data_IF_829495086953
#
_entry.id   IF_829495086953
#
_cell.length_a   1.000
_cell.length_b   1.000
_cell.length_c   1.000
_cell.angle_alpha   90.00
_cell.angle_beta   90.00
_cell.angle_gamma   90.00
#
_symmetry.space_group_name_H-M   'P 1'
#
loop_
_entity.id
_entity.type
_entity.pdbx_description
1 polymer ?
#
# COMPACT_ATOMS: atom_id res chain seq x y z
N UNK A 1 -17.57 18.50 4.33
CA UNK A 1 -17.97 17.53 3.53
C UNK A 1 -19.61 17.78 3.12
N UNK A 2 -20.14 17.70 1.82
CA UNK A 2 -21.49 18.32 1.57
C UNK A 2 -22.30 16.26 2.23
N UNK A 3 -23.82 17.02 2.74
CA UNK A 3 -24.36 15.62 3.11
C UNK A 3 -24.15 14.62 1.43
N UNK A 4 -24.12 13.50 2.30
CA UNK A 4 -24.59 12.38 1.34
C UNK A 4 -23.10 12.03 0.29
N UNK A 5 -22.41 12.13 1.06
CA UNK A 5 -20.66 12.36 0.85
C UNK A 5 -19.49 11.71 2.03
N UNK A 6 -19.23 10.75 1.41
CA UNK A 6 -18.37 9.60 2.45
C UNK A 6 -16.82 9.89 2.13
N UNK A 7 -16.32 10.63 3.07
CA UNK A 7 -14.68 11.10 2.57
C UNK A 7 -13.70 9.84 3.58
N UNK A 8 -12.65 9.40 3.06
CA UNK A 8 -12.21 8.23 3.98
C UNK A 8 -10.33 9.33 3.53
N UNK A 9 -9.70 8.92 5.21
CA UNK A 9 -8.29 9.63 4.85
C UNK A 9 -7.47 8.59 5.90
N UNK A 10 -6.63 8.16 5.27
CA UNK A 10 -5.15 6.76 5.36
C UNK A 10 -4.20 6.96 6.44
N UNK A 11 -4.69 8.01 7.15
CA UNK A 11 -3.04 8.60 7.94
C UNK A 11 -2.64 7.73 9.11
N UNK A 12 -3.79 7.07 9.51
CA UNK A 12 -3.54 5.99 10.79
C UNK A 12 -3.65 4.44 10.00
N UNK A 13 -3.57 3.36 10.83
CA UNK A 13 -3.69 2.12 10.95
C UNK A 13 -2.60 0.82 10.11
N UNK A 14 -1.12 1.69 10.96
CA UNK A 14 -0.02 0.72 11.18
C UNK A 14 -0.31 -0.48 12.02
N UNK A 15 1.22 -1.73 11.59
CA UNK A 15 0.59 -3.10 11.80
C UNK A 15 1.46 -3.59 12.00
N UNK A 16 1.34 -4.97 12.43
CA UNK A 16 2.91 -5.43 12.64
C UNK A 16 2.32 -7.05 12.37
N UNK A 17 3.10 -8.01 12.02
CA UNK A 17 3.03 -9.43 12.08
C UNK A 17 3.25 -10.35 13.28
N UNK A 18 3.81 -9.56 14.04
CA UNK A 18 4.78 -10.34 14.95
C UNK A 18 4.54 -9.41 16.06
N UNK A 19 4.25 -9.61 17.54
CA UNK A 19 3.94 -8.76 18.85
C UNK A 19 5.13 -7.78 19.03
N UNK A 20 6.42 -8.69 18.97
CA UNK A 20 7.54 -8.42 19.69
C UNK A 20 8.48 -7.41 18.59
N UNK A 21 8.23 -7.54 17.46
CA UNK A 21 8.75 -7.21 16.54
C UNK A 21 8.44 -6.13 15.35
N UNK A 22 9.12 -4.86 15.18
CA UNK A 22 9.10 -3.39 14.28
C UNK A 22 8.25 -2.38 15.09
N UNK A 23 7.32 -2.24 14.72
CA UNK A 23 6.42 -0.85 15.32
C UNK A 23 5.83 -1.56 16.96
N UNK A 24 5.62 -0.62 17.44
CA UNK A 24 5.49 -0.52 19.30
C UNK A 24 4.21 -1.15 19.27
N UNK A 25 3.38 -1.73 20.33
CA UNK A 25 2.01 -2.20 20.39
C UNK A 25 0.92 -0.18 20.82
N UNK A 26 1.26 0.26 20.62
CA UNK A 26 1.26 1.42 21.46
C UNK A 26 0.00 2.22 19.91
N UNK A 27 1.06 1.89 18.49
CA UNK A 27 0.85 2.35 17.71
C UNK A 27 0.70 1.54 16.86
N UNK A 28 0.51 0.47 16.59
CA UNK A 28 0.06 -0.35 15.88
C UNK A 28 -0.95 -1.30 15.87
N UNK A 29 -1.78 -2.44 15.07
CA UNK A 29 -2.23 -3.41 15.62
C UNK A 29 -1.58 -4.81 15.40
N UNK A 30 -1.65 -5.30 15.83
CA UNK A 30 -1.26 -7.33 15.72
C UNK A 30 -2.81 -7.73 14.74
N UNK A 31 -1.97 -8.16 13.42
CA UNK A 31 -2.62 -8.81 12.46
C UNK A 31 -2.40 -9.80 11.80
N UNK A 32 -3.32 -10.68 11.47
CA UNK A 32 -3.06 -12.34 10.83
C UNK A 32 -3.41 -11.81 8.95
N UNK A 33 -2.14 -12.36 8.60
CA UNK A 33 -2.42 -12.59 6.74
C UNK A 33 -2.90 -13.68 6.72
N UNK A 34 -3.82 -14.20 5.94
CA UNK A 34 -3.81 -15.48 5.47
C UNK A 34 -4.09 -15.47 3.97
N UNK A 35 -3.62 -15.88 3.23
CA UNK A 35 -4.51 -16.62 1.77
C UNK A 35 -5.50 -17.52 2.00
N UNK A 36 -6.61 -17.73 1.19
CA UNK A 36 -7.84 -18.35 1.10
C UNK A 36 -7.31 -18.97 -0.09
N UNK A 37 -6.10 -19.22 -0.78
CA UNK A 37 -6.00 -20.46 -1.59
C UNK A 37 -6.45 -20.11 -3.33
N UNK A 38 -7.45 -18.78 -3.50
CA UNK A 38 -7.43 -18.17 -4.94
C UNK A 38 -6.91 -16.71 -5.59
N UNK A 39 -6.12 -16.34 -4.91
CA UNK A 39 -5.02 -15.47 -5.21
C UNK A 39 -6.19 -14.34 -4.21
N UNK A 40 -6.77 -14.37 -3.17
CA UNK A 40 -7.47 -13.30 -1.91
C UNK A 40 -6.53 -13.57 -0.97
N UNK A 41 -5.91 -12.18 -0.27
CA UNK A 41 -5.64 -11.65 1.20
C UNK A 41 -6.21 -10.93 1.64
N UNK A 42 -6.57 -11.72 2.55
CA UNK A 42 -7.14 -10.58 3.78
C UNK A 42 -6.50 -10.85 5.47
N UNK A 43 -6.40 -10.05 5.48
CA UNK A 43 -5.76 -9.22 6.83
C UNK A 43 -7.24 -8.64 8.17
N UNK A 44 -6.68 -9.88 8.92
CA UNK A 44 -7.35 -9.57 10.11
C UNK A 44 -6.64 -8.76 11.59
N UNK A 45 -7.31 -7.94 12.18
CA UNK A 45 -7.13 -7.15 13.42
C UNK A 45 -7.19 -8.27 14.32
N UNK A 46 -5.82 -9.27 15.04
CA UNK A 46 -5.64 -9.80 16.11
C UNK A 46 -6.16 -9.30 17.38
N UNK A 47 -5.46 -7.92 17.83
CA UNK A 47 -5.22 -7.35 18.43
C UNK A 47 -4.84 -5.60 18.06
N UNK A 48 -5.49 -4.48 18.72
CA UNK A 48 -5.36 -3.49 18.36
C UNK A 48 -4.18 -2.83 19.00
N UNK A 49 -4.55 -1.15 19.43
CA UNK A 49 -3.40 -0.73 20.46
C UNK A 49 -3.74 -1.43 21.51
N UNK A 50 -2.75 -1.40 22.11
CA UNK A 50 -2.25 -1.72 24.00
C UNK A 50 -0.54 -1.43 24.84
N UNK A 51 -0.90 -1.36 25.99
CA UNK A 51 0.20 -1.04 26.49
C UNK A 51 1.34 -2.00 26.72
N UNK A 52 2.35 -1.84 27.24
CA UNK A 52 3.47 -2.48 26.95
C UNK A 52 4.33 -2.73 28.21
N UNK A 53 5.28 -3.32 28.53
CA UNK A 53 6.24 -3.00 29.96
C UNK A 53 8.02 -2.67 29.39
N UNK A 54 8.25 -1.87 29.67
CA UNK A 54 9.23 -1.20 28.87
C UNK A 54 10.17 -0.50 30.17
N UNK A 55 11.26 -0.08 29.46
CA UNK A 55 12.20 0.95 30.69
C UNK A 55 11.85 2.12 30.96
N UNK A 56 10.98 2.44 29.95
CA UNK A 56 10.06 4.00 30.10
C UNK A 56 9.22 3.38 30.71
N UNK A 57 8.34 3.72 31.70
CA UNK A 57 7.33 3.48 32.46
C UNK A 57 5.64 4.14 31.71
N UNK A 58 6.05 5.03 31.01
CA UNK A 58 4.62 5.14 30.10
C UNK A 58 4.30 4.55 29.32
N UNK A 59 5.24 3.86 28.68
CA UNK A 59 4.91 2.53 27.74
C UNK A 59 3.59 1.49 28.88
N UNK A 60 3.56 1.76 30.07
CA UNK A 60 2.68 1.17 30.54
C UNK A 60 1.15 1.81 30.87
N UNK A 61 1.30 3.30 30.85
CA UNK A 61 0.02 3.59 30.61
C UNK A 61 -0.61 3.96 29.40
N UNK A 62 -0.41 3.53 28.51
CA UNK A 62 -1.07 3.52 27.16
C UNK A 62 -2.87 2.77 27.25
N UNK A 63 -3.77 3.36 26.96
CA UNK A 63 -4.96 2.80 27.68
C UNK A 63 -5.94 2.65 25.73
N UNK A 64 -5.65 3.29 24.99
CA UNK A 64 -6.29 3.51 23.66
C UNK A 64 -5.99 1.89 23.10
N UNK A 65 -7.18 1.84 22.49
CA UNK A 65 -7.14 0.52 21.52
C UNK A 65 -7.24 0.11 20.27
N UNK A 66 -8.10 1.94 19.67
CA UNK A 66 -8.34 2.04 17.86
C UNK A 66 -6.05 3.04 17.77
N UNK A 67 -6.09 2.66 16.60
CA UNK A 67 -4.75 2.85 16.29
C UNK A 67 -4.59 3.31 15.22
N UNK A 68 -6.28 2.86 14.04
CA UNK A 68 -6.50 3.25 12.47
C UNK A 68 -6.74 1.88 12.16
N UNK A 69 -6.80 1.94 10.85
CA UNK A 69 -7.14 0.65 9.54
C UNK A 69 -6.11 0.77 8.06
N UNK A 70 -5.47 -0.20 7.77
CA UNK A 70 -5.18 -0.40 6.35
C UNK A 70 -5.78 -0.66 5.11
N UNK A 71 -5.81 1.15 5.26
CA UNK A 71 -6.69 1.46 3.80
C UNK A 71 -5.59 1.05 2.54
N UNK A 72 -4.64 1.12 2.44
CA UNK A 72 -3.49 1.20 1.06
C UNK A 72 -3.69 0.04 1.09
N UNK A 73 -3.66 -1.08 1.58
CA UNK A 73 -3.58 -2.37 1.13
C UNK A 73 -5.26 -2.95 -0.04
N UNK A 74 -6.01 -1.93 -0.13
CA UNK A 74 -7.22 -1.97 -1.00
C UNK A 74 -7.27 -1.37 -2.36
N UNK A 75 -5.53 -0.33 -2.42
CA UNK A 75 -5.70 0.12 -3.50
C UNK A 75 -5.19 -1.02 -4.48
N UNK A 76 -5.43 -1.32 -5.82
CA UNK A 76 -5.02 -1.70 -7.17
C UNK A 76 -3.01 -0.86 -6.93
N UNK A 77 -2.25 -1.72 -8.26
CA UNK A 77 -1.07 -1.18 -8.61
C UNK A 77 -1.35 -0.17 -9.39
N UNK A 78 -1.66 0.60 -9.37
CA UNK A 78 -2.01 1.66 -10.56
C UNK A 78 -0.57 3.12 -10.75
N UNK A 79 0.30 2.66 -11.40
CA UNK A 79 1.47 3.97 -11.45
C UNK A 79 0.64 4.99 -12.78
N UNK A 80 0.38 5.73 -12.62
CA UNK A 80 0.34 7.31 -13.95
C UNK A 80 0.70 6.77 -14.94
N UNK A 81 0.81 6.82 -16.07
CA UNK A 81 1.38 6.06 -17.32
C UNK A 81 2.57 6.83 -17.63
N UNK A 82 2.70 8.64 -16.66
CA UNK A 82 3.55 9.64 -17.13
C UNK A 82 4.40 9.70 -16.21
N UNK A 83 4.28 10.15 -14.53
CA UNK A 83 5.30 10.00 -13.89
C UNK A 83 5.79 9.01 -13.35
N UNK A 84 4.55 7.88 -13.66
CA UNK A 84 5.28 6.73 -12.58
C UNK A 84 4.71 6.87 -11.07
N UNK A 85 4.20 7.86 -10.86
CA UNK A 85 3.76 7.99 -9.13
C UNK A 85 2.16 7.02 -8.61
N UNK A 86 2.27 6.72 -8.03
CA UNK A 86 0.92 5.97 -7.32
C UNK A 86 -0.48 6.74 -7.33
N UNK A 87 -1.76 6.91 -7.97
CA UNK A 87 -2.72 7.68 -8.26
C UNK A 87 -3.40 7.12 -6.77
N UNK A 88 -3.36 7.66 -5.29
CA UNK A 88 -4.00 7.94 -4.08
C UNK A 88 -5.23 8.25 -4.03
N UNK A 89 -5.87 8.66 -5.12
CA UNK A 89 -6.89 9.38 -4.86
C UNK A 89 -8.39 7.99 -5.53
N UNK A 90 -8.92 7.58 -4.89
CA UNK A 90 -9.46 6.25 -4.98
C UNK A 90 -10.91 6.77 -4.59
N UNK A 91 -12.00 5.92 -5.89
CA UNK A 91 -13.16 6.38 -5.24
C UNK A 91 -13.96 4.68 -4.88
N UNK A 92 -14.07 5.02 -3.47
CA UNK A 92 -15.23 3.83 -3.30
C UNK A 92 -16.50 3.79 -4.13
N UNK A 93 -16.66 2.46 -4.95
CA UNK A 93 -17.62 2.43 -5.69
C UNK A 93 -19.26 1.77 -5.33
N UNK A 94 -18.84 1.49 -3.97
CA UNK A 94 -20.00 0.70 -3.21
C UNK A 94 -19.53 0.91 -1.26
N UNK A 95 -20.97 1.34 -0.65
CA UNK A 95 -20.78 1.65 0.39
C UNK A 95 -22.03 0.93 0.90
N UNK A 96 -21.58 -0.06 2.15
CA UNK A 96 -22.50 -0.30 2.58
C UNK A 96 -22.69 -0.83 4.32
N UNK A 97 -23.83 -0.81 5.24
CA UNK A 97 -23.46 -1.83 6.58
C UNK A 97 -22.73 -2.90 6.32
N UNK A 98 -21.54 -2.99 7.54
CA UNK A 98 -21.10 -4.03 8.07
C UNK A 98 -22.41 -5.14 8.24
N UNK A 99 -22.25 -6.67 7.71
CA UNK A 99 -22.62 -7.79 7.77
C UNK A 99 -22.71 -8.01 9.14
N UNK A 100 -22.99 -9.53 9.46
CA UNK A 100 -22.44 -10.00 10.70
C UNK A 100 -21.33 -11.09 10.30
N UNK A 101 -20.38 -10.56 11.44
CA UNK A 101 -18.93 -11.32 11.33
C UNK A 101 -18.13 -10.50 10.26
N UNK A 102 -18.26 -8.87 10.17
CA UNK A 102 -17.40 -8.52 9.51
C UNK A 102 -17.26 -7.37 10.77
N UNK A 103 -15.71 -7.93 10.76
CA UNK A 103 -15.10 -6.87 11.96
C UNK A 103 -14.13 -5.70 11.68
N UNK A 104 -13.93 -4.25 12.33
CA UNK A 104 -13.76 -3.02 12.31
C UNK A 104 -12.25 -3.45 11.56
N UNK A 105 -11.92 -2.59 10.49
CA UNK A 105 -10.24 -3.17 9.82
C UNK A 105 -10.05 -4.34 9.26
N UNK A 106 -11.12 -5.03 9.36
CA UNK A 106 -10.83 -6.54 8.27
C UNK A 106 -10.53 -5.75 6.87
N UNK A 107 -9.57 -5.83 6.31
CA UNK A 107 -9.00 -5.80 5.05
C UNK A 107 -9.25 -6.95 4.08
N UNK A 108 -9.94 -7.20 2.57
CA UNK A 108 -9.81 -8.32 1.76
C UNK A 108 -9.47 -8.02 0.57
N UNK A 109 -8.21 -8.27 -0.66
CA UNK A 109 -7.88 -7.56 -1.27
C UNK A 109 -7.51 -9.07 -2.56
N UNK A 110 -8.22 -8.77 -3.45
CA UNK A 110 -7.68 -10.05 -4.84
C UNK A 110 -6.72 -9.21 -5.81
N UNK A 111 -5.58 -9.98 -5.62
CA UNK A 111 -4.33 -9.64 -6.16
C UNK A 111 -4.43 -10.28 -7.27
N UNK A 112 -5.18 -10.89 -8.34
CA UNK A 112 -5.16 -11.33 -9.65
C UNK A 112 -5.26 -10.22 -10.26
N UNK A 113 -6.60 -9.50 -9.74
CA UNK A 113 -7.66 -8.58 -9.97
C UNK A 113 -6.81 -7.00 -10.21
N UNK A 114 -5.64 -6.99 -9.09
CA UNK A 114 -4.83 -5.79 -8.42
C UNK A 114 -3.73 -5.97 -9.99
N UNK A 115 -3.42 -7.20 -10.28
CA UNK A 115 -2.11 -7.34 -11.24
C UNK A 115 -3.11 -7.19 -12.61
N UNK A 116 -4.02 -7.68 -12.83
CA UNK A 116 -4.81 -7.07 -14.38
C UNK A 116 -4.82 -5.50 -14.35
N UNK A 117 -5.53 -4.78 -13.08
CA UNK A 117 -5.42 -3.32 -12.85
C UNK A 117 -3.86 -2.54 -13.69
N UNK A 118 -3.23 -3.01 -12.47
CA UNK A 118 -1.40 -2.45 -12.90
C UNK A 118 -1.23 -3.05 -14.73
N UNK A 119 -1.24 -3.98 -15.23
CA UNK A 119 -1.03 -4.64 -16.42
C UNK A 119 -2.01 -3.78 -17.90
N UNK A 120 -2.74 -3.15 -17.27
CA UNK A 120 -3.90 -1.63 -18.02
C UNK A 120 -3.34 -0.75 -18.19
N UNK A 121 -2.77 -0.20 -16.89
CA UNK A 121 -1.70 0.79 -16.26
C UNK A 121 -0.75 0.71 -17.10
N UNK A 122 0.20 -0.41 -17.02
CA UNK A 122 1.43 -0.39 -17.93
C UNK A 122 1.17 -0.40 -19.59
N UNK A 123 -0.05 -0.58 -19.86
CA UNK A 123 0.02 -1.03 -21.44
C UNK A 123 -0.60 0.78 -22.23
N UNK A 124 -0.60 1.92 -21.17
CA UNK A 124 -1.19 2.73 -21.14
C UNK A 124 0.39 3.57 -21.72
N UNK A 125 1.78 3.29 -20.68
CA UNK A 125 2.78 3.82 -20.45
C UNK A 125 3.84 3.84 -22.23
N UNK A 126 4.60 4.75 -22.13
CA UNK A 126 5.34 4.86 -23.38
C UNK A 126 6.44 4.21 -22.71
N UNK A 127 7.62 3.43 -23.87
CA UNK A 127 8.18 2.68 -23.19
C UNK A 127 9.65 3.61 -23.50
N UNK A 128 10.71 3.67 -22.41
CA UNK A 128 11.57 4.44 -22.23
C UNK A 128 12.81 3.98 -23.03
N UNK A 129 12.90 2.87 -23.70
CA UNK A 129 13.46 2.17 -25.03
C UNK A 129 13.78 3.20 -26.18
N UNK A 130 12.33 3.26 -26.42
CA UNK A 130 11.68 4.02 -27.45
C UNK A 130 11.67 5.48 -27.60
N UNK A 131 11.18 5.78 -26.13
CA UNK A 131 11.00 7.43 -26.49
C UNK A 131 12.04 8.10 -25.21
N UNK A 132 13.12 7.78 -24.76
CA UNK A 132 13.85 8.05 -24.14
C UNK A 132 14.66 9.44 -24.68
N UNK A 133 14.89 10.53 -24.27
CA UNK A 133 15.77 11.37 -25.12
C UNK A 133 17.23 11.04 -24.93
N UNK A 134 17.53 10.50 -23.85
CA UNK A 134 19.14 10.10 -23.51
C UNK A 134 19.14 8.70 -22.75
N UNK A 135 18.76 7.62 -23.39
CA UNK A 135 18.70 6.61 -23.61
C UNK A 135 18.52 5.79 -21.85
N UNK A 136 18.10 7.14 -21.31
CA UNK A 136 17.71 6.55 -19.69
C UNK A 136 16.39 6.29 -19.15
N UNK A 137 16.74 5.20 -17.71
CA UNK A 137 15.13 4.90 -17.81
C UNK A 137 14.30 6.08 -17.30
N UNK A 138 14.80 7.29 -16.49
CA UNK A 138 14.02 8.63 -16.07
C UNK A 138 15.13 9.99 -16.55
N UNK A 139 14.77 10.53 -16.51
CA UNK A 139 15.01 12.04 -16.23
C UNK A 139 16.01 12.27 -15.66
N UNK A 140 17.08 12.58 -15.66
CA UNK A 140 18.50 12.89 -13.78
C UNK A 140 17.81 14.02 -13.43
N UNK A 141 17.21 15.12 -14.19
CA UNK A 141 16.84 16.21 -13.77
C UNK A 141 15.61 16.83 -12.66
N UNK A 142 15.00 15.46 -12.55
CA UNK A 142 13.67 15.29 -11.51
C UNK A 142 14.78 15.02 -9.94
N UNK A 143 14.23 15.50 -9.33
CA UNK A 143 14.72 15.64 -7.67
C UNK A 143 14.01 14.13 -7.12
N UNK A 144 14.98 13.84 -6.28
CA UNK A 144 14.30 12.93 -5.80
C UNK A 144 15.35 12.02 -4.42
N UNK A 145 14.35 11.91 -2.90
CA UNK A 145 14.99 11.17 -1.85
C UNK A 145 15.85 10.06 -2.55
N UNK A 146 17.10 10.24 -1.69
CA UNK A 146 18.52 9.42 -2.15
C UNK A 146 18.30 9.23 -3.75
N UNK A 147 18.38 10.13 -4.35
CA UNK A 147 18.78 10.29 -5.62
C UNK A 147 19.75 9.11 -6.27
N UNK A 148 19.31 7.89 -6.92
CA UNK A 148 20.07 7.17 -7.77
C UNK A 148 21.59 7.43 -7.84
N UNK A 149 22.49 6.73 -8.25
CA UNK A 149 23.93 6.61 -9.00
C UNK A 149 23.49 6.54 -10.14
N UNK A 150 24.22 7.29 -11.00
CA UNK A 150 24.38 7.76 -12.30
C UNK A 150 24.36 6.09 -13.86
N UNK A 151 24.99 5.07 -12.94
CA UNK A 151 24.47 3.83 -13.57
C UNK A 151 23.18 3.11 -13.06
N UNK A 152 22.20 3.35 -12.28
CA UNK A 152 21.23 3.21 -12.11
C UNK A 152 20.00 3.74 -13.00
N UNK A 153 20.25 4.52 -14.12
CA UNK A 153 19.50 5.16 -14.67
C UNK A 153 19.53 4.21 -16.09
N UNK A 154 20.29 3.46 -16.29
CA UNK A 154 20.74 2.48 -17.35
C UNK A 154 19.58 2.04 -17.84
N UNK A 155 19.08 1.61 -19.30
CA UNK A 155 18.12 0.69 -19.44
C UNK A 155 18.62 -0.39 -19.70
N UNK A 156 17.72 -1.56 -18.91
CA UNK A 156 18.72 -3.37 -18.96
C UNK A 156 19.25 -3.74 -20.52
N UNK A 157 20.08 -4.34 -20.58
CA UNK A 157 20.19 -4.79 -21.95
C UNK A 157 18.67 -5.53 -22.58
N UNK A 158 17.96 -6.09 -22.08
CA UNK A 158 17.04 -7.03 -22.19
C UNK A 158 16.21 -6.00 -21.68
N UNK A 159 15.02 -5.16 -22.19
CA UNK A 159 14.15 -4.61 -21.87
C UNK A 159 12.62 -5.72 -21.42
N UNK A 160 12.13 -5.46 -20.74
CA UNK A 160 10.80 -6.15 -19.58
C UNK A 160 9.69 -5.81 -20.81
N UNK A 161 9.07 -6.85 -20.93
CA UNK A 161 7.84 -7.06 -22.39
C UNK A 161 8.36 -6.90 -23.56
N UNK A 162 9.56 -6.50 -23.86
CA UNK A 162 10.80 -7.19 -25.14
C UNK A 162 11.32 -8.48 -25.20
N UNK A 163 10.62 -9.50 -25.78
CA UNK A 163 11.78 -10.78 -25.81
C UNK A 163 11.53 -10.73 -27.54
N UNK A 164 12.55 -11.28 -28.26
CA UNK A 164 12.40 -12.08 -29.28
C UNK A 164 10.76 -12.11 -29.85
#
# INVERSE_FOLDING_TARGET
IKPGVIAMSHHLGRWRLQDDVGVNPGMSSLVKLHDDGHGRHVLNIIEGGRSWETFDPDTSRIWWKDVGVHQNLTHAVHPDPISGAHCWLQKAVNVRKAGPGEHHGDVWVDVARSMAVYREWVAMTRSAVDHSPDGTRRPGWLKRPLKPVAAAYALPAKPFGRGE
#
